data_IF_424178883215
#
_entry.id   IF_424178883215
#
_cell.length_a   1.000
_cell.length_b   1.000
_cell.length_c   1.000
_cell.angle_alpha   90.00
_cell.angle_beta   90.00
_cell.angle_gamma   90.00
#
_symmetry.space_group_name_H-M   'P 1'
#
loop_
_entity.id
_entity.type
_entity.pdbx_description
1 polymer ?
#
# COMPACT_ATOMS: atom_id res chain seq x y z
N UNK A 1 0.48 -3.36 24.88
CA UNK A 1 1.88 -3.12 23.77
C UNK A 1 1.89 -1.98 23.49
N UNK A 2 2.70 -0.83 23.14
CA UNK A 2 2.83 -0.67 21.87
C UNK A 2 4.28 -0.74 20.26
N UNK A 3 4.15 0.18 19.45
CA UNK A 3 5.71 0.16 18.26
C UNK A 3 6.66 -0.03 18.67
N UNK A 4 6.75 0.91 19.91
CA UNK A 4 8.05 1.20 20.09
C UNK A 4 9.42 -0.04 20.20
N UNK A 5 9.40 -1.23 20.43
CA UNK A 5 9.97 -2.61 20.24
C UNK A 5 10.21 -2.93 18.89
N UNK A 6 9.29 -2.25 18.34
CA UNK A 6 9.06 -3.17 16.66
C UNK A 6 10.65 -2.64 15.36
N UNK A 7 11.32 -3.56 15.19
CA UNK A 7 12.34 -3.26 14.79
C UNK A 7 12.04 -3.37 12.81
N UNK A 8 12.46 -2.59 12.14
CA UNK A 8 12.47 -2.25 11.12
C UNK A 8 13.03 -3.77 9.78
N UNK A 9 12.35 -4.14 8.78
CA UNK A 9 12.38 -4.86 8.53
C UNK A 9 13.21 -5.23 7.07
N UNK A 10 12.65 -4.02 6.32
CA UNK A 10 12.80 -3.68 4.80
C UNK A 10 14.04 -3.18 4.67
N UNK A 11 14.74 -3.55 3.08
CA UNK A 11 15.88 -2.94 2.99
C UNK A 11 15.23 -1.47 1.45
N UNK A 12 16.46 -0.75 1.50
CA UNK A 12 16.29 0.24 0.08
C UNK A 12 15.09 -0.20 -0.89
N UNK A 13 15.54 -1.40 -1.68
CA UNK A 13 14.94 -2.05 -2.67
C UNK A 13 13.61 -2.42 -1.99
N UNK A 14 13.57 -3.04 -1.35
CA UNK A 14 12.01 -3.71 -0.89
C UNK A 14 10.56 -1.89 -0.53
N UNK A 15 11.88 -1.01 0.21
CA UNK A 15 11.03 0.12 0.40
C UNK A 15 10.50 1.02 -1.53
N UNK A 16 11.48 0.99 -1.91
CA UNK A 16 11.48 1.47 -3.18
C UNK A 16 9.56 0.49 -4.18
N UNK A 17 10.23 -0.95 -4.21
CA UNK A 17 9.25 -1.94 -4.49
C UNK A 17 7.88 -1.26 -4.07
N UNK A 18 7.53 -1.04 -2.87
CA UNK A 18 6.65 -0.63 -2.36
C UNK A 18 6.21 0.73 -2.70
N UNK A 19 7.16 1.61 -3.12
CA UNK A 19 6.71 3.25 -3.49
C UNK A 19 6.58 2.93 -5.27
N UNK A 20 6.77 1.88 -5.75
CA UNK A 20 6.75 1.44 -7.70
C UNK A 20 4.74 1.35 -7.36
N UNK A 21 4.91 0.18 -6.12
CA UNK A 21 3.59 -0.97 -6.74
C UNK A 21 2.14 -0.53 -5.71
N UNK A 22 2.79 0.27 -4.45
CA UNK A 22 1.48 0.22 -3.57
C UNK A 22 0.88 -0.45 -2.55
N UNK A 23 1.86 -1.93 -2.58
CA UNK A 23 1.70 -2.70 -1.62
C UNK A 23 3.16 -3.55 -1.29
N UNK A 24 3.11 -4.61 -0.25
CA UNK A 24 3.76 -5.87 0.40
C UNK A 24 2.29 -6.80 1.23
N UNK A 25 3.27 -8.06 0.92
CA UNK A 25 2.39 -9.48 0.90
C UNK A 25 3.30 -10.35 1.73
N UNK A 26 3.05 -10.46 2.85
CA UNK A 26 3.57 -12.02 3.96
C UNK A 26 2.86 -12.76 3.91
N UNK A 27 3.05 -13.41 3.36
CA UNK A 27 2.17 -15.22 3.04
C UNK A 27 2.26 -16.11 4.61
N UNK A 28 1.33 -16.10 5.41
CA UNK A 28 0.87 -17.10 6.33
C UNK A 28 2.30 -16.62 7.56
N UNK A 29 2.11 -15.49 7.76
CA UNK A 29 3.17 -15.13 8.82
C UNK A 29 2.79 -15.28 10.13
N UNK A 30 1.14 -15.50 10.56
CA UNK A 30 0.31 -15.82 11.40
C UNK A 30 0.03 -16.72 11.52
N UNK A 31 0.34 -17.58 12.87
CA UNK A 31 -0.24 -19.18 13.03
C UNK A 31 -1.22 -19.53 13.02
N UNK A 32 -1.66 -20.75 12.77
CA UNK A 32 -2.84 -21.48 12.84
C UNK A 32 -4.30 -21.42 13.84
N UNK A 33 -3.10 -21.34 14.98
CA UNK A 33 -3.96 -21.36 16.63
C UNK A 33 -4.40 -19.80 16.77
N UNK A 34 -3.99 -18.63 16.21
CA UNK A 34 -3.81 -17.31 15.98
C UNK A 34 -5.01 -17.15 15.18
N UNK A 35 -4.99 -17.59 13.71
CA UNK A 35 -6.34 -17.93 12.97
C UNK A 35 -7.93 -18.06 13.34
N UNK A 36 -7.41 -19.63 13.68
CA UNK A 36 -8.54 -20.39 13.92
C UNK A 36 -8.87 -19.73 15.34
N UNK A 37 -8.39 -18.37 16.09
CA UNK A 37 -8.97 -18.04 17.17
C UNK A 37 -9.58 -16.66 17.10
N UNK A 38 -8.96 -16.31 15.82
CA UNK A 38 -9.97 -14.72 15.31
C UNK A 38 -10.86 -15.49 14.62
N UNK A 39 -10.87 -16.07 14.20
CA UNK A 39 -12.20 -16.67 13.19
C UNK A 39 -13.28 -17.01 14.37
N UNK A 40 -13.38 -17.14 15.60
CA UNK A 40 -13.71 -18.29 16.32
C UNK A 40 -14.70 -16.62 17.27
N UNK A 41 -13.44 -15.84 17.45
CA UNK A 41 -13.80 -14.41 18.12
C UNK A 41 -14.69 -13.81 17.72
N UNK A 42 -14.43 -13.65 16.07
CA UNK A 42 -15.76 -12.72 15.47
C UNK A 42 -16.73 -13.46 15.14
N UNK A 43 -17.25 -14.69 15.59
CA UNK A 43 -18.37 -15.44 15.59
C UNK A 43 -19.47 -14.63 16.76
N UNK A 44 -18.95 -14.07 17.48
CA UNK A 44 -19.90 -13.54 19.05
C UNK A 44 -19.95 -12.03 19.13
N UNK A 45 -18.95 -11.50 18.36
CA UNK A 45 -17.78 -10.68 18.63
C UNK A 45 -17.83 -9.29 18.01
N UNK A 46 -17.76 -8.40 17.93
CA UNK A 46 -17.47 -7.08 16.99
C UNK A 46 -16.05 -6.75 16.63
N UNK A 47 -15.48 -6.45 15.62
CA UNK A 47 -14.41 -6.78 14.96
C UNK A 47 -13.49 -5.47 16.21
N UNK A 48 -13.73 -5.02 16.29
CA UNK A 48 -13.05 -3.65 16.99
C UNK A 48 -12.71 -4.01 18.37
N UNK A 49 -13.41 -5.20 19.25
CA UNK A 49 -12.65 -6.04 20.38
C UNK A 49 -11.44 -6.87 20.11
N UNK A 50 -11.22 -7.32 19.11
CA UNK A 50 -9.96 -7.60 19.06
C UNK A 50 -8.71 -6.75 19.27
N UNK A 51 -8.99 -5.06 19.07
CA UNK A 51 -7.70 -4.27 18.74
C UNK A 51 -7.71 -4.10 20.76
N UNK A 52 -8.08 -4.95 21.51
CA UNK A 52 -8.15 -4.61 22.75
C UNK A 52 -7.65 -6.14 23.64
N UNK A 53 -7.25 -7.01 23.07
CA UNK A 53 -6.73 -8.26 22.75
C UNK A 53 -5.19 -8.63 22.81
N UNK A 54 -4.51 -8.31 23.89
CA UNK A 54 -2.97 -8.64 23.63
C UNK A 54 -2.60 -9.28 22.82
N UNK A 55 -3.13 -10.87 22.69
CA UNK A 55 -2.54 -11.80 21.75
C UNK A 55 -2.87 -11.58 20.07
N UNK A 56 -3.50 -10.54 19.88
CA UNK A 56 -4.00 -10.11 19.03
C UNK A 56 -3.29 -9.19 18.42
N UNK A 57 -2.79 -8.16 19.39
CA UNK A 57 -1.83 -6.99 19.09
C UNK A 57 -0.19 -7.38 18.95
N UNK A 58 -0.12 -8.40 19.54
CA UNK A 58 1.20 -9.04 19.45
C UNK A 58 1.40 -10.05 18.65
N UNK A 59 0.36 -11.31 17.40
CA UNK A 59 0.69 -12.06 17.21
C UNK A 59 0.02 -11.91 15.83
N UNK A 60 -0.40 -10.09 15.42
CA UNK A 60 -1.13 -9.77 14.24
C UNK A 60 -0.45 -8.22 13.87
N UNK A 61 -0.87 -7.13 14.50
CA UNK A 61 -0.47 -6.11 14.90
C UNK A 61 1.00 -5.68 14.77
N UNK A 62 1.49 -6.75 15.62
CA UNK A 62 2.99 -6.49 16.05
C UNK A 62 3.69 -7.56 15.56
N UNK A 63 3.22 -8.16 14.60
CA UNK A 63 3.71 -9.39 13.61
C UNK A 63 5.05 -8.80 13.23
N UNK A 64 6.37 -9.38 13.57
CA UNK A 64 7.53 -9.22 14.00
C UNK A 64 8.00 -8.59 12.03
N UNK A 65 7.70 -9.46 11.29
CA UNK A 65 7.62 -9.64 9.47
C UNK A 65 6.53 -7.98 9.40
N UNK A 66 5.23 -8.27 9.21
CA UNK A 66 4.86 -7.42 8.75
C UNK A 66 4.72 -5.92 9.66
N UNK A 67 4.43 -5.65 11.06
CA UNK A 67 5.02 -4.78 11.54
C UNK A 67 6.65 -4.07 11.30
N UNK A 68 7.53 -5.32 11.30
CA UNK A 68 8.55 -4.27 10.94
C UNK A 68 8.56 -3.58 9.20
N UNK A 69 7.81 -4.28 8.34
CA UNK A 69 7.91 -3.32 7.08
C UNK A 69 6.67 -2.00 7.77
N UNK A 70 5.34 -1.84 8.59
CA UNK A 70 5.31 -0.83 8.97
C UNK A 70 5.96 0.20 9.72
N UNK A 71 6.66 -0.35 10.56
CA UNK A 71 7.68 0.55 11.39
C UNK A 71 9.06 0.92 10.00
N UNK A 72 9.45 0.30 9.04
CA UNK A 72 10.00 1.07 7.87
C UNK A 72 9.40 2.10 7.22
N UNK A 73 8.14 2.35 6.65
CA UNK A 73 7.01 2.95 6.28
C UNK A 73 6.35 3.76 6.98
N UNK A 74 6.01 3.94 8.21
CA UNK A 74 5.66 5.12 9.03
C UNK A 74 6.51 5.63 9.92
N UNK A 75 8.27 5.15 10.12
CA UNK A 75 8.38 5.76 11.43
C UNK A 75 8.59 5.05 12.52
N UNK A 76 8.92 5.61 13.34
CA UNK A 76 9.03 5.05 14.98
C UNK A 76 8.12 5.26 15.51
N UNK A 77 7.61 4.41 16.33
CA UNK A 77 6.22 4.87 17.16
C UNK A 77 4.98 4.88 16.53
N UNK A 78 4.72 4.42 15.41
CA UNK A 78 3.94 4.77 14.51
C UNK A 78 2.54 4.08 15.44
N UNK A 79 1.38 4.38 15.23
CA UNK A 79 0.13 4.17 16.30
C UNK A 79 -0.66 3.09 15.09
N UNK A 80 -0.69 2.09 16.58
CA UNK A 80 -1.82 1.05 16.15
C UNK A 80 -3.25 1.29 15.37
N UNK A 81 -3.99 1.06 14.90
CA UNK A 81 -5.04 0.86 14.54
C UNK A 81 -6.46 1.06 15.66
N UNK A 82 -7.08 2.67 16.13
CA UNK A 82 -8.00 3.16 16.96
C UNK A 82 -9.78 1.96 16.41
N UNK A 83 -9.37 1.66 14.99
CA UNK A 83 -10.63 0.82 14.64
C UNK A 83 -10.06 -0.07 13.41
N UNK A 84 -11.44 -1.13 13.48
CA UNK A 84 -10.86 -1.74 12.25
C UNK A 84 -12.81 -2.51 11.85
N UNK A 85 -12.73 -2.83 10.17
CA UNK A 85 -13.31 -3.95 9.95
C UNK A 85 -13.55 -4.66 9.54
N UNK A 86 -14.24 -6.06 9.07
CA UNK A 86 -14.78 -7.61 8.90
C UNK A 86 -15.75 -7.15 7.58
N UNK A 87 -14.63 -7.67 6.52
CA UNK A 87 -15.43 -8.37 5.51
C UNK A 87 -16.32 -9.38 5.31
N UNK A 88 -17.08 -9.67 6.42
CA UNK A 88 -17.53 -10.85 6.30
C UNK A 88 -18.60 -11.22 5.33
N UNK A 89 -18.53 -12.01 4.29
CA UNK A 89 -19.43 -12.37 3.58
C UNK A 89 -19.65 -13.49 3.28
N UNK A 90 -21.35 -13.39 2.81
CA UNK A 90 -21.33 -15.25 2.49
C UNK A 90 -21.24 -15.22 0.83
N UNK A 91 -20.73 -15.99 -0.09
CA UNK A 91 -20.09 -16.15 -1.40
C UNK A 91 -20.95 -17.03 -1.79
N UNK A 92 -21.33 -17.47 -3.52
CA UNK A 92 -21.07 -16.44 -4.33
C UNK A 92 -20.97 -15.09 -4.37
N UNK A 93 -20.33 -14.05 -4.71
CA UNK A 93 -20.84 -13.04 -5.12
C UNK A 93 -19.77 -12.66 -6.50
N UNK A 94 -20.53 -11.29 -7.08
CA UNK A 94 -20.00 -11.18 -8.09
C UNK A 94 -18.63 -10.11 -7.35
N UNK A 95 -17.91 -9.33 -8.36
CA UNK A 95 -16.82 -8.53 -8.22
C UNK A 95 -17.57 -7.19 -7.61
N UNK A 96 -16.60 -6.12 -6.67
CA UNK A 96 -16.88 -5.59 -6.68
C UNK A 96 -16.64 -3.83 -7.27
N UNK A 97 -17.22 -3.20 -7.67
CA UNK A 97 -16.49 -2.07 -8.43
C UNK A 97 -14.91 -1.85 -7.49
N UNK A 98 -14.32 -1.17 -8.89
CA UNK A 98 -12.78 -0.91 -8.30
C UNK A 98 -13.22 0.59 -7.27
N UNK A 99 -12.92 0.69 -6.60
CA UNK A 99 -12.66 2.17 -5.57
C UNK A 99 -11.56 2.26 -4.89
N UNK A 100 -11.23 3.37 -4.33
CA UNK A 100 -10.44 3.83 -3.25
C UNK A 100 -10.93 3.82 -2.16
N UNK A 101 -10.61 3.84 -0.62
CA UNK A 101 -11.77 4.24 0.06
C UNK A 101 -12.06 5.88 0.59
N UNK A 102 -13.39 5.52 1.56
CA UNK A 102 -13.50 6.66 1.67
C UNK A 102 -12.24 7.51 2.54
N UNK A 103 -12.03 9.12 2.58
CA UNK A 103 -10.94 9.89 2.57
C UNK A 103 -9.15 9.49 1.65
N UNK A 104 -9.53 8.94 0.93
CA UNK A 104 -8.37 8.28 0.24
C UNK A 104 -7.52 10.41 -0.67
N UNK A 105 -6.46 10.39 -0.46
CA UNK A 105 -5.75 11.57 -1.17
C UNK A 105 -4.35 10.70 -1.68
N UNK A 106 -4.66 11.54 -3.12
CA UNK A 106 -3.62 11.02 -4.04
C UNK A 106 -2.38 11.94 -3.88
N UNK A 107 -1.37 11.09 -3.74
CA UNK A 107 0.08 11.96 -2.89
C UNK A 107 1.19 10.93 -2.82
N UNK A 108 2.44 11.25 -2.64
CA UNK A 108 3.23 10.90 -2.33
C UNK A 108 3.86 10.66 -0.76
N UNK A 109 2.57 11.04 -0.04
CA UNK A 109 2.85 11.09 1.04
C UNK A 109 2.65 9.77 1.83
N UNK A 110 3.12 9.35 3.00
CA UNK A 110 2.87 8.23 3.27
C UNK A 110 2.57 8.15 4.94
N UNK A 111 1.48 9.12 5.13
CA UNK A 111 0.76 9.03 6.94
C UNK A 111 0.29 8.00 7.08
N UNK A 112 -0.29 7.04 6.31
CA UNK A 112 -1.07 5.85 6.73
C UNK A 112 -1.02 4.56 6.06
N UNK A 113 -1.10 3.39 6.24
CA UNK A 113 -1.19 1.95 5.84
C UNK A 113 -2.20 1.51 6.11
N UNK A 114 -3.00 0.92 5.06
CA UNK A 114 -3.97 0.15 5.15
C UNK A 114 -3.79 -1.49 5.18
N UNK A 115 -3.93 -2.35 5.60
CA UNK A 115 -3.56 -3.20 6.04
C UNK A 115 -4.86 -4.62 6.13
N UNK A 116 -5.05 -5.44 5.28
CA UNK A 116 -5.23 -6.81 5.45
C UNK A 116 -4.93 -7.86 5.79
N UNK A 117 -5.67 -8.24 6.53
CA UNK A 117 -5.49 -9.90 7.53
C UNK A 117 -6.49 -10.76 6.95
N UNK A 118 -5.90 -12.03 6.61
CA UNK A 118 -7.06 -13.24 5.86
C UNK A 118 -6.70 -14.35 7.26
N UNK A 119 -7.81 -14.45 7.66
CA UNK A 119 -7.30 -15.85 9.13
C UNK A 119 -8.00 -16.94 9.13
N UNK A 120 -8.20 -16.92 7.50
CA UNK A 120 -8.74 -18.01 6.68
C UNK A 120 -7.91 -18.31 5.36
N UNK A 121 -8.13 -19.39 4.98
CA UNK A 121 -7.42 -19.68 3.51
C UNK A 121 -8.51 -18.99 2.45
N UNK A 122 -8.08 -18.00 1.87
CA UNK A 122 -8.30 -16.81 0.80
C UNK A 122 -7.86 -17.59 -0.49
N UNK A 123 -8.40 -18.50 -1.44
CA UNK A 123 -7.96 -19.38 -2.52
C UNK A 123 -8.88 -18.07 -3.80
N UNK A 124 -8.02 -18.12 -4.73
CA UNK A 124 -9.05 -17.30 -5.99
C UNK A 124 -10.62 -17.59 -6.12
N UNK A 125 -11.26 -18.59 -6.12
CA UNK A 125 -12.42 -18.80 -5.75
C UNK A 125 -13.03 -18.16 -4.69
N UNK A 126 -12.51 -18.26 -3.81
CA UNK A 126 -13.20 -17.27 -2.71
C UNK A 126 -13.02 -15.77 -2.86
N UNK A 127 -12.87 -15.12 -3.71
CA UNK A 127 -12.38 -13.85 -4.31
C UNK A 127 -11.74 -12.89 -3.42
N UNK A 128 -10.72 -12.88 -3.29
CA UNK A 128 -9.75 -12.57 -2.57
C UNK A 128 -9.90 -10.92 -3.09
N UNK A 129 -9.32 -10.13 -2.33
CA UNK A 129 -9.19 -8.64 -2.63
C UNK A 129 -8.03 -8.63 -3.85
N UNK A 130 -8.51 -8.02 -5.22
CA UNK A 130 -7.93 -7.67 -6.17
C UNK A 130 -7.41 -5.66 -5.90
N UNK A 131 -5.67 -6.07 -6.38
CA UNK A 131 -5.32 -4.54 -6.23
C UNK A 131 -4.51 -3.91 -7.82
N UNK A 132 -4.66 -3.15 -8.07
CA UNK A 132 -3.89 -2.69 -8.91
C UNK A 132 -2.64 -1.77 -9.09
N UNK A 133 -1.75 -2.65 -9.27
CA UNK A 133 -0.15 -2.24 -8.71
C UNK A 133 0.35 -0.61 -9.61
N UNK A 134 0.63 0.21 -8.45
CA UNK A 134 0.97 1.17 -8.80
C UNK A 134 -0.28 2.64 -9.25
N UNK A 135 -1.50 2.34 -8.87
CA UNK A 135 -2.51 2.89 -8.69
C UNK A 135 -2.66 3.77 -7.76
N UNK A 136 -2.25 3.94 -6.36
CA UNK A 136 -1.80 5.01 -5.49
C UNK A 136 -1.08 6.34 -6.23
N UNK A 137 -0.98 6.16 -7.50
CA UNK A 137 -0.69 7.44 -8.03
C UNK A 137 -1.66 8.01 -8.95
N UNK A 138 -2.42 7.21 -9.38
CA UNK A 138 -4.18 7.56 -10.37
C UNK A 138 -4.89 7.87 -9.78
N UNK A 139 -4.77 9.47 -10.33
CA UNK A 139 -6.26 9.76 -10.21
C UNK A 139 -7.70 9.37 -10.92
N UNK A 140 -8.56 9.16 -10.61
CA UNK A 140 -9.65 9.20 -11.07
C UNK A 140 -10.96 9.14 -10.12
N UNK A 141 -11.53 10.05 -11.00
CA UNK A 141 -13.41 10.60 -10.02
C UNK A 141 -13.92 8.92 -9.37
N UNK A 142 -14.86 8.90 -8.38
CA UNK A 142 -14.62 7.63 -7.49
C UNK A 142 -16.15 6.97 -8.29
N UNK A 143 -16.93 8.02 -8.32
CA UNK A 143 -18.23 7.45 -9.06
C UNK A 143 -17.88 7.20 -10.68
N UNK A 144 -16.87 7.17 -11.47
CA UNK A 144 -16.68 7.08 -12.53
C UNK A 144 -15.69 5.30 -12.67
N UNK A 145 -15.62 4.67 -11.46
CA UNK A 145 -14.17 4.14 -10.98
C UNK A 145 -14.78 2.45 -11.67
N UNK A 146 -16.49 2.57 -11.41
CA UNK A 146 -17.22 1.24 -11.47
C UNK A 146 -17.30 0.97 -13.31
N UNK A 147 -16.71 1.99 -14.20
CA UNK A 147 -16.77 1.73 -15.61
C UNK A 147 -15.77 0.88 -15.41
N UNK A 148 -14.52 0.73 -15.21
CA UNK A 148 -13.00 -0.17 -15.23
C UNK A 148 -13.72 -1.54 -14.50
N UNK A 149 -13.97 -2.58 -15.81
CA UNK A 149 -14.05 -4.25 -15.23
C UNK A 149 -12.38 -4.55 -14.95
N UNK A 150 -12.01 -5.66 -16.03
CA UNK A 150 -10.59 -5.99 -15.97
C UNK A 150 -9.90 -5.32 -16.23
N UNK A 151 -8.95 -5.19 -15.64
CA UNK A 151 -7.70 -4.16 -15.56
C UNK A 151 -6.17 -5.03 -15.95
N UNK A 152 -5.69 -5.42 -16.86
CA UNK A 152 -4.74 -5.82 -17.15
C UNK A 152 -3.58 -5.44 -15.91
N UNK A 153 -2.57 -6.66 -15.54
CA UNK A 153 -1.95 -5.92 -14.78
C UNK A 153 -2.56 -6.16 -13.23
N UNK A 154 -3.39 -6.10 -12.86
CA UNK A 154 -4.16 -6.00 -11.88
C UNK A 154 -3.72 -7.67 -10.94
N UNK A 155 -3.74 -7.86 -10.06
CA UNK A 155 -3.35 -8.77 -8.86
C UNK A 155 -4.12 -9.52 -7.70
N UNK A 156 -4.11 -10.34 -8.04
CA UNK A 156 -4.94 -10.93 -6.51
C UNK A 156 -4.32 -11.08 -5.54
N UNK A 157 -5.00 -11.00 -4.10
CA UNK A 157 -3.97 -11.77 -2.99
C UNK A 157 -4.45 -12.98 -2.53
N UNK A 158 -4.65 -13.85 -3.31
CA UNK A 158 -5.17 -15.28 -2.88
C UNK A 158 -4.08 -15.85 -2.28
N UNK A 159 -4.51 -16.14 -0.95
CA UNK A 159 -3.27 -16.64 -0.02
C UNK A 159 -4.05 -17.76 1.12
N UNK A 160 -2.79 -18.57 1.52
CA UNK A 160 -2.77 -19.29 2.82
C UNK A 160 -3.59 -18.19 3.84
N UNK A 161 -4.53 -18.71 4.71
CA UNK A 161 -4.23 -18.04 6.64
C UNK A 161 -3.30 -17.57 6.94
N UNK A 162 -3.63 -16.50 7.44
CA UNK A 162 -2.49 -16.25 8.36
C UNK A 162 -1.61 -15.17 7.51
N UNK A 163 -2.26 -14.81 6.32
CA UNK A 163 -1.41 -13.74 5.22
C UNK A 163 -1.85 -12.34 5.67
N UNK A 164 -0.90 -11.31 5.68
CA UNK A 164 -1.26 -10.21 5.84
C UNK A 164 -0.56 -9.44 4.70
N UNK A 165 -1.28 -8.18 4.19
CA UNK A 165 -1.25 -7.69 3.25
C UNK A 165 -0.89 -6.28 3.39
N UNK A 166 -0.06 -5.27 3.21
CA UNK A 166 0.14 -3.77 3.36
C UNK A 166 -0.22 -3.11 2.12
N UNK A 167 -0.48 -2.03 1.93
CA UNK A 167 -1.32 -1.34 0.64
C UNK A 167 -0.91 0.47 1.22
N UNK A 168 -0.65 1.19 0.49
CA UNK A 168 -0.86 2.61 0.20
C UNK A 168 -2.26 2.64 0.32
N UNK A 169 -2.76 3.73 0.88
CA UNK A 169 -4.16 3.44 1.46
C UNK A 169 -5.29 4.18 0.47
N UNK A 170 -4.59 4.80 -1.23
CA UNK A 170 -5.24 5.19 -2.26
C UNK A 170 -5.65 4.49 -3.02
N UNK A 171 -4.67 2.88 -3.26
CA UNK A 171 -4.57 1.98 -4.11
C UNK A 171 -5.94 1.66 -4.26
N UNK A 172 -6.29 1.56 -5.63
CA UNK A 172 -7.34 0.65 -6.01
C UNK A 172 -7.37 -0.77 -5.39
N UNK A 173 -8.43 -1.20 -5.29
CA UNK A 173 -8.72 -2.03 -4.64
C UNK A 173 -10.14 -2.78 -5.23
N UNK A 174 -10.26 -3.75 -5.02
CA UNK A 174 -11.99 -4.08 -4.77
C UNK A 174 -11.91 -5.62 -4.60
N UNK A 175 -13.21 -6.27 -3.97
CA UNK A 175 -13.55 -7.36 -3.91
C UNK A 175 -12.89 -8.17 -5.16
N UNK A 176 -12.68 -9.61 -5.88
CA UNK A 176 -12.94 -10.12 -6.58
C UNK A 176 -14.05 -10.91 -7.02
N UNK A 177 -14.65 -11.29 -8.15
CA UNK A 177 -15.90 -12.02 -8.14
C UNK A 177 -15.39 -13.74 -7.25
N UNK A 178 -15.87 -14.44 -6.61
CA UNK A 178 -15.94 -15.56 -5.74
C UNK A 178 -16.81 -16.55 -7.13
N UNK A 179 -16.71 -17.83 -6.37
CA UNK A 179 -17.15 -19.10 -6.82
C UNK A 179 -17.41 -20.23 -6.04
N UNK A 180 -16.67 -20.04 -5.30
CA UNK A 180 -17.15 -20.88 -3.74
C UNK A 180 -17.64 -20.58 -3.03
N UNK A 181 -18.40 -21.42 -2.69
CA UNK A 181 -19.66 -21.29 -1.46
C UNK A 181 -18.77 -21.17 -0.05
N UNK A 182 -19.33 -20.45 1.03
CA UNK A 182 -19.24 -20.61 2.56
C UNK A 182 -18.98 -18.98 2.38
N UNK A 183 -18.46 -18.83 3.79
CA UNK A 183 -18.33 -17.50 4.45
C UNK A 183 -16.74 -17.35 4.17
N UNK A 184 -16.59 -16.14 3.87
CA UNK A 184 -14.97 -15.31 3.54
C UNK A 184 -15.13 -14.38 4.79
N UNK A 185 -13.83 -14.78 5.26
CA UNK A 185 -13.50 -13.02 6.34
C UNK A 185 -11.95 -12.37 5.90
N UNK A 186 -11.82 -11.20 6.23
CA UNK A 186 -10.60 -10.34 5.73
C UNK A 186 -11.30 -9.61 6.70
N UNK A 187 -10.28 -8.95 7.89
CA UNK A 187 -9.85 -7.85 8.79
C UNK A 187 -9.09 -6.72 8.19
N UNK A 188 -9.55 -5.50 7.95
CA UNK A 188 -9.39 -4.42 7.60
C UNK A 188 -8.91 -3.75 8.51
N UNK A 189 -7.66 -3.04 8.30
CA UNK A 189 -7.14 -1.59 9.54
C UNK A 189 -6.10 -0.89 9.06
N UNK A 190 -5.94 0.24 9.84
CA UNK A 190 -4.91 1.28 9.39
C UNK A 190 -4.16 1.28 10.55
N UNK A 191 -2.64 1.67 10.42
CA UNK A 191 -1.85 2.32 10.90
C UNK A 191 -1.30 3.73 10.50
N UNK A 192 -0.76 4.65 11.44
CA UNK A 192 -0.60 5.70 11.75
C UNK A 192 0.89 6.15 11.71
N UNK A 193 1.36 7.27 10.83
CA UNK A 193 3.08 7.88 11.43
C UNK A 193 2.51 8.93 12.04
N UNK A 194 3.79 8.78 13.18
CA UNK A 194 3.52 9.47 14.46
C UNK A 194 5.09 10.47 14.61
N UNK A 195 5.69 10.04 13.48
CA UNK A 195 6.79 10.87 13.08
C UNK A 195 7.30 11.40 11.96
N UNK A 196 8.67 12.18 11.84
CA UNK A 196 8.87 12.61 10.47
C UNK A 196 9.41 11.66 9.58
N UNK A 197 9.22 11.46 8.55
CA UNK A 197 9.71 10.41 7.89
C UNK A 197 11.12 10.83 7.45
N UNK A 198 11.96 9.44 7.92
CA UNK A 198 13.67 9.15 7.96
C UNK A 198 13.64 7.72 7.22
N UNK A 199 14.81 7.67 6.63
CA UNK A 199 15.36 6.90 5.76
C UNK A 199 15.60 5.73 7.21
N UNK A 200 14.69 4.60 7.36
CA UNK A 200 14.18 4.25 8.59
C UNK A 200 14.08 2.56 8.13
N UNK A 201 15.97 2.26 7.62
CA UNK A 201 15.37 0.62 6.96
C UNK A 201 16.71 0.46 7.14
N UNK A 202 16.73 -0.96 6.72
CA UNK A 202 18.32 -1.79 6.14
C UNK A 202 18.50 -0.73 5.21
N UNK A 203 20.08 0.00 5.56
CA UNK A 203 20.87 0.90 4.16
C UNK A 203 21.70 -0.49 3.95
N UNK A 204 21.26 -0.29 2.52
CA UNK A 204 22.00 -0.61 1.32
C UNK A 204 23.12 0.36 1.16
N UNK A 205 24.64 0.03 1.52
CA UNK A 205 25.99 0.94 1.20
C UNK A 205 25.93 1.45 -0.80
N UNK A 206 25.52 0.49 -1.50
CA UNK A 206 25.35 0.18 -3.17
C UNK A 206 24.11 0.93 -3.77
N UNK A 207 23.15 0.99 -2.61
CA UNK A 207 21.87 1.69 -3.10
C UNK A 207 22.01 2.94 -3.29
N UNK A 208 21.80 3.04 -5.11
CA UNK A 208 22.02 4.58 -5.37
C UNK A 208 20.72 5.43 -5.36
N UNK A 209 20.11 6.45 -4.98
CA UNK A 209 19.45 7.54 -5.31
C UNK A 209 18.98 7.56 -7.31
N UNK A 210 17.79 7.53 -7.84
CA UNK A 210 17.78 7.34 -9.07
C UNK A 210 17.40 8.40 -9.80
N UNK A 211 17.49 8.80 -10.88
CA UNK A 211 16.44 9.31 -11.76
C UNK A 211 15.87 8.76 -13.49
N UNK A 212 15.58 9.89 -14.04
CA UNK A 212 14.74 9.19 -15.25
C UNK A 212 14.81 8.39 -16.13
N UNK A 213 16.78 7.50 -15.63
CA UNK A 213 16.88 6.41 -16.55
C UNK A 213 16.91 4.85 -15.13
N UNK A 214 17.14 5.78 -14.10
CA UNK A 214 17.70 4.52 -13.58
C UNK A 214 17.03 3.08 -13.58
N UNK A 215 17.42 2.25 -13.56
CA UNK A 215 16.58 0.76 -13.49
C UNK A 215 16.23 0.30 -12.72
N UNK A 216 16.24 0.32 -11.72
CA UNK A 216 15.57 0.08 -10.70
C UNK A 216 14.36 1.18 -10.33
N UNK A 217 14.31 2.03 -10.47
CA UNK A 217 13.31 2.51 -10.84
C UNK A 217 12.25 2.54 -12.00
N UNK A 218 12.55 2.04 -12.90
CA UNK A 218 11.77 1.42 -14.09
C UNK A 218 10.99 0.27 -13.39
N UNK A 219 9.05 0.72 -13.53
CA UNK A 219 8.24 -0.41 -13.25
C UNK A 219 7.82 -1.55 -14.27
N UNK A 220 8.24 -2.95 -13.75
CA UNK A 220 7.51 -4.21 -14.62
C UNK A 220 5.97 -3.73 -14.74
N UNK A 221 5.97 -4.09 -15.73
CA UNK A 221 4.51 -4.37 -16.59
C UNK A 221 3.83 -2.96 -17.37
N UNK A 222 2.73 -2.98 -17.53
CA UNK A 222 2.08 -2.18 -18.03
C UNK A 222 1.73 -0.89 -17.17
N UNK A 223 2.26 0.50 -17.74
CA UNK A 223 2.14 1.31 -16.79
C UNK A 223 0.81 1.96 -17.28
N UNK A 224 -0.05 2.21 -15.90
CA UNK A 224 -1.22 3.30 -16.34
C UNK A 224 -1.23 4.53 -15.73
N UNK A 225 0.33 4.85 -15.71
CA UNK A 225 0.65 6.45 -15.25
C UNK A 225 0.38 7.20 -16.67
N UNK A 226 0.94 8.69 -16.60
CA UNK A 226 0.53 9.67 -17.33
C UNK A 226 1.86 9.17 -17.69
N UNK A 227 2.03 9.19 -19.47
CA UNK A 227 3.53 8.88 -20.09
C UNK A 227 4.76 10.39 -19.18
N UNK A 228 6.08 9.43 -19.36
CA UNK A 228 7.15 9.79 -18.08
C UNK A 228 6.82 9.86 -16.57
N UNK A 229 5.82 10.12 -15.59
CA UNK A 229 5.60 10.38 -14.34
C UNK A 229 5.90 9.10 -13.82
N UNK A 230 6.18 8.00 -14.35
CA UNK A 230 6.42 5.81 -13.70
C UNK A 230 7.58 5.92 -12.67
N UNK A 231 8.81 6.53 -12.83
CA UNK A 231 9.76 6.79 -11.93
C UNK A 231 9.51 8.01 -10.80
N UNK A 232 9.02 9.19 -11.52
CA UNK A 232 8.62 9.91 -10.59
C UNK A 232 8.15 10.21 -9.24
N UNK A 233 6.90 9.68 -9.47
CA UNK A 233 6.15 9.64 -8.31
C UNK A 233 6.47 8.26 -7.59
N UNK A 234 7.18 7.75 -7.81
CA UNK A 234 7.79 6.36 -6.81
C UNK A 234 9.29 6.64 -6.56
N UNK A 235 9.58 7.74 -7.30
CA UNK A 235 11.39 8.64 -6.84
C UNK A 235 10.55 9.97 -5.55
N UNK A 236 9.88 10.33 -6.02
CA UNK A 236 9.35 11.40 -4.77
C UNK A 236 8.88 11.12 -3.67
N UNK A 237 8.15 9.87 -3.70
CA UNK A 237 7.59 9.16 -2.62
C UNK A 237 8.50 8.46 -1.82
N UNK A 238 9.25 8.17 -2.57
CA UNK A 238 10.88 7.90 -1.72
C UNK A 238 12.26 8.20 -1.13
N UNK A 239 12.31 9.30 -1.89
CA UNK A 239 12.68 10.81 -1.37
C UNK A 239 11.66 11.19 0.16
N UNK A 240 10.87 11.18 -0.13
CA UNK A 240 10.09 12.02 1.09
C UNK A 240 9.99 11.03 2.27
N UNK A 241 10.37 9.96 2.18
CA UNK A 241 9.99 8.77 3.07
C UNK A 241 11.35 8.56 3.62
N UNK A 242 12.66 9.47 3.06
CA UNK A 242 14.17 9.59 3.58
C UNK A 242 14.52 10.86 4.23
N UNK A 243 13.58 11.98 4.24
CA UNK A 243 13.58 13.51 4.56
C UNK A 243 14.37 13.86 3.38
N UNK A 244 14.42 13.63 2.47
CA UNK A 244 15.16 14.05 1.12
C UNK A 244 14.27 14.77 -0.03
N UNK A 245 13.49 15.50 0.40
CA UNK A 245 12.63 16.01 -0.51
C UNK A 245 13.73 17.56 -0.88
N UNK A 246 14.29 18.22 -0.52
CA UNK A 246 14.86 19.38 -1.38
C UNK A 246 16.10 18.49 -2.06
N UNK A 247 16.60 17.33 -1.70
CA UNK A 247 17.68 16.67 -2.50
C UNK A 247 16.43 16.22 -3.79
N UNK A 248 15.95 16.23 -3.95
CA UNK A 248 14.87 15.31 -4.98
C UNK A 248 14.42 16.95 -5.89
N UNK A 249 14.24 17.98 -5.08
CA UNK A 249 13.77 19.14 -5.88
C UNK A 249 15.19 19.64 -6.22
N UNK A 250 16.45 19.58 -6.03
CA UNK A 250 17.72 20.01 -6.62
C UNK A 250 18.06 19.08 -7.74
N UNK A 251 17.75 17.63 -7.87
CA UNK A 251 17.82 17.02 -9.22
C UNK A 251 16.29 17.30 -9.95
N UNK A 252 15.79 17.57 -9.50
CA UNK A 252 14.62 17.77 -10.54
C UNK A 252 13.86 19.47 -10.28
N UNK A 253 14.66 20.23 -10.70
CA UNK A 253 14.68 21.89 -10.91
C UNK A 253 13.07 22.04 -11.38
N UNK A 254 11.98 21.07 -11.95
CA UNK A 254 10.72 21.32 -12.28
C UNK A 254 10.56 22.06 -13.86
N UNK A 255 12.14 22.46 -14.18
CA UNK A 255 11.65 22.60 -15.68
C UNK A 255 11.90 22.36 -16.83
N UNK A 256 11.83 21.24 -16.92
CA UNK A 256 12.34 19.64 -17.44
C UNK A 256 11.93 18.60 -16.90
N UNK A 257 10.82 18.77 -15.78
CA UNK A 257 10.20 17.31 -15.25
C UNK A 257 8.99 17.41 -14.98
N UNK A 258 8.28 16.58 -14.64
CA UNK A 258 8.18 15.35 -15.99
C UNK A 258 7.82 15.82 -17.24
N UNK A 259 8.50 15.08 -17.90
CA UNK A 259 8.86 15.09 -19.31
C UNK A 259 7.96 15.10 -19.95
N UNK A 260 7.96 16.36 -20.93
CA UNK A 260 6.11 16.56 -21.60
C UNK A 260 5.70 17.93 -20.55
N UNK A 261 5.72 18.67 -19.42
CA UNK A 261 4.99 19.27 -18.71
C UNK A 261 5.92 20.58 -18.64
N UNK A 262 5.99 21.65 -19.57
CA UNK A 262 5.68 22.31 -20.46
C UNK A 262 5.77 21.38 -21.18
N UNK A 263 5.24 21.27 -22.74
CA UNK A 263 5.40 20.20 -23.65
C UNK A 263 6.82 20.21 -24.18
N UNK A 264 7.94 19.47 -24.55
CA UNK A 264 8.87 19.36 -24.90
C UNK A 264 9.52 20.44 -26.21
N UNK A 265 8.37 20.96 -27.07
CA UNK A 265 8.35 21.68 -28.07
C UNK A 265 7.84 23.01 -27.57
N UNK A 266 8.47 23.88 -26.77
CA UNK A 266 8.18 25.07 -26.10
C UNK A 266 8.89 25.81 -27.13
N UNK A 267 8.45 27.26 -27.32
CA UNK A 267 8.64 28.52 -28.68
C UNK A 267 9.75 28.71 -27.50
N UNK A 268 10.80 29.48 -28.35
CA UNK A 268 12.07 30.45 -27.32
C UNK A 268 11.15 31.53 -26.30
N UNK A 269 11.67 32.14 -25.53
CA UNK A 269 10.87 33.05 -24.24
C UNK A 269 9.69 32.32 -23.38
N UNK A 270 9.62 31.01 -23.61
CA UNK A 270 8.58 30.62 -22.69
C UNK A 270 8.73 30.71 -21.38
N UNK A 271 8.11 31.08 -20.37
CA UNK A 271 8.07 31.49 -19.34
C UNK A 271 6.91 30.37 -18.55
N UNK A 272 6.74 30.24 -17.43
CA UNK A 272 5.78 29.25 -16.28
C UNK A 272 5.39 30.63 -15.86
N UNK A 273 3.65 30.92 -16.22
CA UNK A 273 2.75 32.11 -15.27
C UNK A 273 2.43 30.98 -13.91
N UNK A 274 2.50 31.81 -12.78
CA UNK A 274 2.19 31.02 -11.40
C UNK A 274 3.24 29.54 -11.05
N UNK A 275 4.42 29.99 -10.02
CA UNK A 275 4.60 29.95 -9.32
C UNK A 275 4.50 30.15 -7.59
N UNK A 276 3.56 30.14 -7.14
CA UNK A 276 3.09 31.10 -5.95
C UNK A 276 2.63 29.66 -4.63
#
# INVERSE_FOLDING_TARGET
>A
MDSSTVQHTLTDAEVLSFCKNGYLMYKAVVSGDINKWVTEFLEDNDPTCLLKEDRFIEHVLLNPEAGGAVRALLGENFALPTGMANHRVEDPLDAQNWHRDGGSRVGYEVNHLQVFYLPQDTPIEMGPTEVLPGSHFLFSPQNMMGHYDRVRGAIRTSAPAGSIFITAYNIWHRRSRSTATGLRNMLKYCYWRMSPPVRDWRIDPAFEFGHDHSPQYQMEGPTFRVQFREWYDAARMFYWLCDMTPEFEAVNDGRDWPPGYPILWKPEGFHRYNEA
#
